data_IF_727307181977
#
_entry.id   IF_727307181977
#
_cell.length_a   1.000
_cell.length_b   1.000
_cell.length_c   1.000
_cell.angle_alpha   90.00
_cell.angle_beta   90.00
_cell.angle_gamma   90.00
#
_symmetry.space_group_name_H-M   'P 1'
#
loop_
_entity.id
_entity.type
_entity.pdbx_description
1 polymer ?
#
# COMPACT_ATOMS: atom_id res chain seq x y z
N UNK A 1 -17.82 0.67 -2.40
CA UNK A 1 -17.67 2.10 -1.79
C UNK A 1 -16.42 3.12 -1.15
N UNK A 2 -16.05 4.01 -1.53
CA UNK A 2 -14.80 4.31 -1.58
C UNK A 2 -14.96 4.90 -0.02
N UNK A 3 -14.34 4.06 1.07
CA UNK A 3 -13.50 4.22 2.25
C UNK A 3 -11.91 5.19 2.33
N UNK A 4 -12.26 6.23 2.53
CA UNK A 4 -10.80 7.13 2.84
C UNK A 4 -10.19 6.80 4.30
N UNK A 5 -8.44 7.14 3.83
CA UNK A 5 -7.78 6.44 5.19
C UNK A 5 -7.76 7.73 6.30
N UNK A 6 -7.62 6.86 7.30
CA UNK A 6 -7.50 7.38 8.98
C UNK A 6 -6.07 8.23 9.24
N UNK A 7 -5.98 9.11 9.17
CA UNK A 7 -5.02 10.28 9.63
C UNK A 7 -4.21 9.39 11.03
N UNK A 8 -2.72 9.02 10.85
CA UNK A 8 -1.69 8.44 11.64
C UNK A 8 -0.71 9.07 11.48
N UNK A 9 0.13 9.61 12.45
CA UNK A 9 1.62 9.74 12.37
C UNK A 9 2.22 9.35 13.24
N UNK A 10 2.11 7.99 13.57
CA UNK A 10 2.90 7.49 14.28
C UNK A 10 3.63 6.61 13.54
N UNK A 11 4.68 5.52 14.72
CA UNK A 11 5.28 4.88 13.72
C UNK A 11 4.61 3.69 12.99
N UNK A 12 5.32 3.30 12.20
CA UNK A 12 5.38 1.84 11.30
C UNK A 12 4.57 0.50 12.11
N UNK A 13 3.59 -0.25 11.31
CA UNK A 13 3.16 -1.36 12.42
C UNK A 13 3.41 -2.48 11.55
N UNK A 14 3.16 -3.71 11.84
CA UNK A 14 3.13 -4.89 11.71
C UNK A 14 1.57 -5.41 10.97
N UNK A 15 1.13 -5.96 10.08
CA UNK A 15 -0.13 -6.76 10.06
C UNK A 15 -0.62 -6.78 10.74
N UNK A 16 -1.86 -7.10 10.69
CA UNK A 16 -2.55 -8.14 11.87
C UNK A 16 -2.83 -9.46 11.83
N UNK A 17 -3.22 -9.24 10.42
CA UNK A 17 -2.93 -11.05 9.38
C UNK A 17 -2.43 -11.21 8.83
N UNK A 18 -1.87 -12.65 8.96
CA UNK A 18 -1.20 -13.37 7.70
C UNK A 18 -1.70 -12.99 6.34
N UNK A 19 -2.67 -13.12 5.66
CA UNK A 19 -3.40 -12.60 4.92
C UNK A 19 -2.67 -11.69 4.26
N UNK A 20 -2.93 -10.42 4.99
CA UNK A 20 -2.04 -9.08 4.71
C UNK A 20 -0.82 -9.21 4.27
N UNK A 21 -0.05 -9.88 5.39
CA UNK A 21 1.31 -9.87 4.74
C UNK A 21 1.65 -10.51 3.94
N UNK A 22 0.53 -11.99 3.20
CA UNK A 22 1.29 -12.48 2.28
C UNK A 22 0.79 -11.41 0.63
N UNK A 23 -0.39 -10.81 0.54
CA UNK A 23 -0.84 -10.25 0.18
C UNK A 23 0.31 -8.97 -0.63
N UNK A 24 0.65 -8.22 0.88
CA UNK A 24 1.89 -7.27 0.43
C UNK A 24 2.97 -7.77 0.39
N UNK A 25 3.85 -9.21 0.37
CA UNK A 25 4.75 -9.84 0.11
C UNK A 25 4.17 -9.88 -1.63
N UNK A 26 3.62 -10.05 -2.22
CA UNK A 26 3.20 -10.35 -3.60
C UNK A 26 2.84 -9.04 -3.88
N UNK A 27 2.16 -8.01 -3.76
CA UNK A 27 1.75 -6.97 -4.32
C UNK A 27 3.31 -5.58 -4.27
N UNK A 28 3.91 -5.48 -2.69
CA UNK A 28 4.55 -4.21 -2.88
C UNK A 28 6.07 -5.46 -2.46
N UNK A 29 6.61 -6.33 -3.14
CA UNK A 29 8.08 -7.27 -2.77
C UNK A 29 9.11 -6.02 -2.26
N UNK A 30 8.86 -4.84 -2.89
CA UNK A 30 10.45 -3.34 -3.02
C UNK A 30 9.93 -3.52 -1.48
N UNK A 31 9.15 -3.21 -0.94
CA UNK A 31 8.89 -3.06 0.88
C UNK A 31 8.56 -4.14 1.86
N UNK A 32 8.93 -5.30 1.20
CA UNK A 32 8.85 -6.53 2.27
C UNK A 32 10.35 -6.74 2.60
N UNK A 33 10.52 -6.95 4.03
CA UNK A 33 11.85 -6.99 4.62
C UNK A 33 11.34 -8.61 5.38
N UNK A 34 10.92 -9.22 5.40
CA UNK A 34 10.23 -10.46 6.18
C UNK A 34 8.81 -10.95 7.12
N UNK A 35 8.57 -11.53 8.22
CA UNK A 35 7.62 -11.77 8.58
C UNK A 35 7.21 -10.04 10.08
N UNK A 36 8.61 -9.77 10.54
CA UNK A 36 8.76 -8.38 11.13
C UNK A 36 8.63 -7.44 9.87
N UNK A 37 8.10 -7.36 9.07
CA UNK A 37 8.07 -6.13 8.23
C UNK A 37 6.86 -5.14 8.81
N UNK A 38 7.16 -3.84 8.75
CA UNK A 38 6.59 -2.84 9.41
C UNK A 38 6.10 -1.68 8.33
N UNK A 39 4.88 -1.36 7.83
CA UNK A 39 4.07 -0.60 7.23
C UNK A 39 3.83 0.58 7.91
N UNK A 40 3.34 1.70 6.90
CA UNK A 40 2.20 2.68 7.27
C UNK A 40 0.91 2.16 7.06
N UNK A 41 0.83 1.34 6.07
CA UNK A 41 -0.59 0.45 5.88
C UNK A 41 -1.05 -0.48 6.72
N UNK A 42 -2.35 -0.01 7.06
CA UNK A 42 -3.23 -1.66 7.80
C UNK A 42 -3.90 -2.26 6.59
N UNK A 43 -4.33 -3.69 7.27
CA UNK A 43 -4.60 -5.16 6.83
C UNK A 43 -5.64 -4.75 5.59
N UNK A 44 -6.56 -3.59 6.16
CA UNK A 44 -7.99 -3.06 5.25
C UNK A 44 -7.11 -2.42 3.77
N UNK A 45 -6.01 -1.52 3.80
CA UNK A 45 -5.35 -0.42 2.95
C UNK A 45 -5.04 -1.49 1.75
N UNK A 46 -3.56 -2.28 2.50
CA UNK A 46 -3.18 -3.67 1.06
C UNK A 46 -4.28 -4.47 0.88
N UNK A 47 -5.35 -4.66 1.33
CA UNK A 47 -6.47 -5.73 0.67
C UNK A 47 -7.15 -4.77 -0.77
N UNK A 48 -7.30 -3.50 -0.19
CA UNK A 48 -8.38 -2.45 -0.96
C UNK A 48 -7.12 -2.05 -2.43
N UNK A 49 -5.56 -1.92 -1.78
CA UNK A 49 -5.17 -1.70 -2.99
C UNK A 49 -4.85 -2.73 -3.86
N UNK A 50 -4.36 -4.22 -3.48
CA UNK A 50 -4.78 -5.08 -4.53
C UNK A 50 -6.15 -5.36 -5.50
N UNK A 51 -7.30 -5.34 -5.04
CA UNK A 51 -8.73 -5.14 -5.94
C UNK A 51 -8.37 -4.04 -5.96
N UNK A 52 -7.75 -3.00 -6.25
CA UNK A 52 -7.80 -1.98 -7.08
C UNK A 52 -6.85 -1.87 -8.04
N UNK A 53 -5.69 -2.61 -8.05
CA UNK A 53 -4.70 -3.12 -9.18
C UNK A 53 -5.43 -4.03 -10.12
N UNK A 54 -6.74 -4.42 -9.94
CA UNK A 54 -6.87 -5.40 -10.82
C UNK A 54 -7.17 -5.10 -12.38
N UNK A 55 -7.63 -3.53 -12.37
CA UNK A 55 -7.32 -2.73 -14.14
C UNK A 55 -6.30 -2.50 -14.30
N UNK A 56 -5.51 -1.92 -13.70
CA UNK A 56 -4.11 -1.75 -14.06
C UNK A 56 -2.91 -3.01 -14.48
N UNK A 57 -3.42 -4.18 -14.10
CA UNK A 57 -2.66 -5.48 -13.87
C UNK A 57 -3.33 -5.68 -15.21
N UNK A 58 -4.62 -5.43 -16.15
CA UNK A 58 -5.37 -6.19 -17.26
C UNK A 58 -4.61 -5.25 -18.42
N UNK A 59 -4.28 -3.99 -17.74
CA UNK A 59 -3.71 -3.02 -19.22
C UNK A 59 -2.12 -3.21 -19.17
N UNK A 60 -1.44 -3.28 -18.10
CA UNK A 60 -0.22 -3.09 -18.19
C UNK A 60 0.32 -4.59 -18.69
N UNK A 61 -0.68 -5.73 -17.95
CA UNK A 61 0.28 -7.21 -18.63
C UNK A 61 0.95 -7.88 -19.41
N UNK A 62 1.21 -6.69 -20.90
CA UNK A 62 2.06 -7.16 -22.04
C UNK A 62 3.53 -6.11 -21.28
N UNK A 63 3.98 -4.91 -20.65
CA UNK A 63 5.34 -4.90 -20.27
C UNK A 63 4.87 -5.23 -18.04
N UNK A 64 6.03 -6.17 -17.97
CA UNK A 64 5.77 -6.82 -16.77
C UNK A 64 6.41 -5.44 -16.00
N UNK A 65 7.45 -4.57 -16.49
CA UNK A 65 8.36 -3.59 -15.84
C UNK A 65 7.07 -2.50 -15.72
N UNK A 66 6.41 -2.09 -16.53
CA UNK A 66 5.71 -0.55 -16.40
C UNK A 66 4.81 -0.84 -15.13
N UNK A 67 4.19 -2.52 -14.97
CA UNK A 67 3.15 -2.75 -14.26
C UNK A 67 3.75 -2.36 -12.75
N UNK A 68 4.99 -2.92 -12.73
CA UNK A 68 5.99 -2.72 -11.52
C UNK A 68 6.27 -1.51 -11.16
N UNK A 69 7.03 -0.81 -12.11
CA UNK A 69 6.58 0.60 -11.86
C UNK A 69 5.30 1.40 -11.20
N UNK A 70 4.63 0.94 -12.03
CA UNK A 70 3.25 1.87 -11.47
C UNK A 70 3.31 1.61 -10.52
N UNK A 71 2.77 -0.17 -9.88
CA UNK A 71 3.03 -0.87 -8.44
C UNK A 71 3.81 0.25 -7.33
N UNK A 72 4.72 0.21 -7.66
CA UNK A 72 5.62 0.91 -6.47
C UNK A 72 4.92 1.87 -6.20
N UNK A 73 4.96 2.96 -7.42
CA UNK A 73 4.44 4.31 -7.09
C UNK A 73 3.16 4.00 -5.89
N UNK A 74 2.46 3.36 -6.32
CA UNK A 74 1.17 3.44 -5.72
C UNK A 74 1.52 2.46 -3.95
N UNK A 75 2.35 1.90 -4.00
CA UNK A 75 3.06 1.12 -2.91
C UNK A 75 3.72 1.82 -1.81
N UNK A 76 4.61 2.82 -2.45
CA UNK A 76 5.20 3.94 -1.75
C UNK A 76 4.26 4.89 -0.68
N UNK A 77 3.15 5.07 -1.75
CA UNK A 77 2.02 6.10 -1.37
C UNK A 77 1.14 6.01 -0.11
N UNK A 78 1.06 4.34 -0.07
CA UNK A 78 -0.03 4.06 0.40
C UNK A 78 0.52 3.10 1.94
N UNK A 79 1.72 2.48 1.32
CA UNK A 79 2.53 1.46 2.50
C UNK A 79 4.06 2.35 2.65
N UNK A 80 4.98 3.11 2.09
CA UNK A 80 5.89 3.72 2.59
C UNK A 80 6.13 4.33 3.71
N UNK A 81 7.18 3.64 4.61
CA UNK A 81 7.70 3.66 5.99
C UNK A 81 8.53 5.18 5.99
N UNK A 82 8.62 5.77 4.63
CA UNK A 82 8.82 7.46 4.87
C UNK A 82 7.63 8.53 4.22
N UNK A 83 6.29 8.01 4.44
CA UNK A 83 5.10 8.67 4.31
C UNK A 83 5.39 10.05 4.86
N UNK A 84 5.80 9.94 5.62
CA UNK A 84 5.60 11.42 5.95
C UNK A 84 6.73 12.33 5.64
N UNK A 85 7.51 11.98 4.80
CA UNK A 85 8.85 12.81 4.45
C UNK A 85 7.61 12.97 2.63
N UNK A 86 7.64 12.40 1.79
CA UNK A 86 6.98 12.04 0.93
C UNK A 86 5.37 12.71 0.70
N UNK A 87 4.94 12.81 1.51
CA UNK A 87 3.17 13.06 1.80
C UNK A 87 2.85 14.46 2.71
N UNK A 88 2.24 15.60 1.85
CA UNK A 88 1.87 16.10 2.39
C UNK A 88 -0.28 16.32 2.73
N UNK A 89 -0.42 16.41 4.17
CA UNK A 89 -2.21 16.40 4.12
C UNK A 89 -2.44 17.67 3.66
N UNK A 90 -3.38 17.71 2.66
CA UNK A 90 -3.95 18.96 2.21
C UNK A 90 -5.13 19.33 3.13
N UNK A 91 -5.96 18.13 2.78
CA UNK A 91 -7.53 18.30 3.58
C UNK A 91 -8.00 17.34 4.22
N UNK A 92 -8.91 17.72 5.31
CA UNK A 92 -9.71 16.31 5.78
C UNK A 92 -10.60 16.11 6.08
N UNK A 93 -11.66 15.41 6.38
CA UNK A 93 -13.05 15.37 6.38
C UNK A 93 -13.88 14.53 7.95
N UNK A 94 -13.79 15.19 8.94
CA UNK A 94 -14.08 14.47 10.14
C UNK A 94 -15.63 13.76 9.94
N UNK A 95 -15.85 12.69 9.58
CA UNK A 95 -17.38 12.64 10.10
C UNK A 95 -18.01 12.65 11.63
#
# INVERSE_FOLDING_TARGET
>A
MFELNCIYNGEPKHFKTQKALDVFATACPDLYEGPDTKTCCADSQILTLDSQLAVPRQLLKRCPSCFNNFLNLWCYLTCGTNMVHTTILSSTHKF
#
